data_IF_993940336703
#
_entry.id   IF_993940336703
#
_cell.length_a   1.000
_cell.length_b   1.000
_cell.length_c   1.000
_cell.angle_alpha   90.00
_cell.angle_beta   90.00
_cell.angle_gamma   90.00
#
_symmetry.space_group_name_H-M   'P 1'
#
loop_
_entity.id
_entity.type
_entity.pdbx_description
1 polymer ?
#
# COMPACT_ATOMS: atom_id res chain seq x y z
N UNK A 1 11.85 -13.98 13.03
CA UNK A 1 12.85 -14.40 13.09
C UNK A 1 12.78 -15.52 14.04
N UNK A 2 12.04 -16.75 13.84
CA UNK A 2 12.11 -17.64 14.02
C UNK A 2 12.89 -18.53 14.72
N UNK A 3 12.90 -18.76 16.68
CA UNK A 3 13.50 -19.73 17.25
C UNK A 3 13.12 -21.34 17.37
N UNK A 4 13.05 -21.61 16.81
CA UNK A 4 12.31 -23.07 16.92
C UNK A 4 13.72 -24.18 18.06
N UNK A 5 12.84 -24.74 18.51
CA UNK A 5 13.72 -25.08 20.14
C UNK A 5 13.53 -26.93 19.75
N UNK A 6 14.46 -27.43 19.28
CA UNK A 6 14.75 -28.60 19.23
C UNK A 6 14.70 -29.46 19.95
N UNK A 7 13.57 -30.59 20.42
CA UNK A 7 13.42 -31.52 21.44
C UNK A 7 14.93 -32.47 21.46
N UNK A 8 15.54 -32.08 22.89
CA UNK A 8 16.70 -32.90 23.26
C UNK A 8 16.52 -34.00 24.03
N UNK A 9 16.63 -35.18 23.19
CA UNK A 9 16.36 -36.71 23.64
C UNK A 9 17.62 -37.10 24.60
N UNK A 10 17.34 -37.27 26.24
CA UNK A 10 18.45 -38.05 26.84
C UNK A 10 18.18 -38.95 26.73
N UNK A 11 19.19 -40.11 26.33
CA UNK A 11 19.54 -41.48 26.45
C UNK A 11 20.58 -41.34 27.37
N UNK A 12 20.10 -41.96 28.73
CA UNK A 12 20.60 -42.91 29.81
C UNK A 12 21.39 -43.76 29.17
N UNK A 13 22.55 -43.65 29.22
CA UNK A 13 23.45 -45.09 29.99
C UNK A 13 23.35 -45.63 31.55
N UNK A 14 22.33 -46.30 32.19
CA UNK A 14 22.92 -46.74 33.35
C UNK A 14 23.70 -48.29 33.38
N UNK A 15 25.30 -47.78 33.98
CA UNK A 15 25.91 -49.12 34.26
C UNK A 15 25.80 -49.24 35.80
N UNK A 16 24.99 -50.81 35.40
CA UNK A 16 24.88 -51.54 36.96
C UNK A 16 26.11 -52.14 37.39
N UNK A 17 26.79 -51.77 38.45
CA UNK A 17 28.10 -51.66 39.23
C UNK A 17 27.82 -53.51 39.59
N UNK A 18 28.38 -54.39 38.78
CA UNK A 18 28.52 -56.13 39.50
C UNK A 18 28.78 -55.97 40.82
N UNK A 19 28.76 -56.45 41.93
CA UNK A 19 29.03 -56.85 42.85
C UNK A 19 29.31 -58.05 43.08
N UNK A 20 30.15 -58.84 42.41
CA UNK A 20 30.99 -60.15 42.75
C UNK A 20 30.80 -60.09 43.54
N UNK A 21 29.90 -61.47 44.12
CA UNK A 21 30.36 -62.22 45.39
C UNK A 21 31.04 -63.37 45.31
N UNK A 22 32.43 -63.50 45.25
CA UNK A 22 33.25 -64.38 45.05
C UNK A 22 32.66 -65.76 46.00
N UNK A 23 32.49 -66.67 45.58
CA UNK A 23 32.22 -67.41 46.40
C UNK A 23 33.68 -68.73 46.66
N UNK A 24 33.73 -68.51 48.59
CA UNK A 24 34.27 -68.85 49.24
C UNK A 24 33.98 -70.67 49.22
N UNK A 25 34.51 -71.11 48.53
CA UNK A 25 34.43 -72.57 48.41
C UNK A 25 35.74 -72.99 48.83
N UNK A 26 35.66 -74.19 50.35
CA UNK A 26 36.77 -74.33 50.77
C UNK A 26 37.32 -75.91 50.12
N UNK A 27 37.88 -75.88 49.43
CA UNK A 27 38.88 -77.54 49.26
C UNK A 27 39.83 -77.93 49.88
N UNK A 28 39.95 -78.65 50.88
CA UNK A 28 40.18 -79.46 51.74
C UNK A 28 41.04 -80.81 51.56
N UNK A 29 41.93 -81.01 51.18
CA UNK A 29 42.99 -82.36 51.51
C UNK A 29 43.99 -82.11 51.98
N UNK A 30 44.93 -82.58 52.99
CA UNK A 30 44.86 -84.24 53.71
C UNK A 30 45.71 -84.02 54.68
N UNK A 31 45.14 -84.95 56.14
CA UNK A 31 45.93 -85.98 56.74
C UNK A 31 47.38 -85.82 57.80
N UNK A 32 46.74 -85.87 58.84
CA UNK A 32 47.26 -86.73 60.02
C UNK A 32 46.78 -87.20 60.81
N UNK A 33 46.97 -88.94 61.35
CA UNK A 33 46.11 -89.60 61.92
C UNK A 33 45.92 -88.97 63.76
N UNK A 34 44.84 -89.33 64.01
CA UNK A 34 45.23 -90.53 65.23
C UNK A 34 43.65 -90.54 66.23
N UNK A 35 42.58 -91.03 66.98
CA UNK A 35 42.72 -92.63 66.93
C UNK A 35 41.16 -92.76 68.14
N UNK A 36 40.14 -93.35 67.49
CA UNK A 36 39.60 -94.02 68.59
C UNK A 36 38.53 -93.55 69.14
N UNK A 37 37.39 -94.62 69.10
CA UNK A 37 36.25 -94.32 70.25
C UNK A 37 35.07 -93.56 69.57
N UNK A 38 33.86 -94.01 69.05
CA UNK A 38 32.47 -94.13 69.63
C UNK A 38 31.33 -94.63 68.36
N UNK A 39 31.00 -95.34 68.82
CA UNK A 39 29.55 -96.31 68.07
C UNK A 39 28.20 -95.01 68.29
N UNK A 40 28.58 -94.51 69.24
CA UNK A 40 27.32 -93.58 69.83
C UNK A 40 27.09 -92.42 69.42
N UNK A 41 28.36 -91.93 68.59
CA UNK A 41 28.09 -90.39 68.00
C UNK A 41 27.58 -90.50 66.95
N UNK A 42 27.31 -91.18 65.85
CA UNK A 42 26.61 -91.32 64.73
C UNK A 42 25.32 -90.76 64.75
N UNK A 43 24.29 -90.70 65.74
CA UNK A 43 22.87 -90.66 65.92
C UNK A 43 22.90 -88.66 66.03
N UNK A 44 23.67 -88.26 67.06
CA UNK A 44 23.73 -87.59 67.71
C UNK A 44 24.21 -86.17 66.77
N UNK A 45 24.88 -86.36 65.73
CA UNK A 45 25.67 -85.81 64.68
C UNK A 45 24.48 -86.20 63.19
N UNK A 46 24.19 -86.74 63.30
CA UNK A 46 22.63 -86.78 61.95
C UNK A 46 21.57 -85.20 61.99
N UNK A 47 21.28 -86.00 63.99
CA UNK A 47 20.35 -84.70 64.33
C UNK A 47 20.69 -83.76 64.45
N UNK A 48 21.76 -83.15 65.12
CA UNK A 48 22.61 -81.80 64.94
C UNK A 48 22.46 -81.26 63.04
N UNK A 49 22.70 -82.23 62.30
CA UNK A 49 22.54 -81.59 60.74
C UNK A 49 21.25 -81.70 60.18
N UNK A 50 20.30 -82.38 60.49
CA UNK A 50 19.24 -81.76 60.17
C UNK A 50 18.45 -81.20 61.14
N UNK A 51 18.42 -80.61 62.27
CA UNK A 51 18.30 -79.73 62.84
C UNK A 51 19.03 -78.14 61.88
N UNK A 52 20.38 -78.55 61.38
CA UNK A 52 20.95 -77.26 61.20
C UNK A 52 20.59 -76.84 60.03
N UNK A 53 20.03 -77.69 58.94
CA UNK A 53 19.32 -77.91 57.67
C UNK A 53 17.57 -77.15 57.87
N UNK A 54 16.94 -77.60 58.61
CA UNK A 54 15.95 -77.06 58.71
C UNK A 54 16.01 -75.69 59.22
N UNK A 55 16.85 -74.93 60.04
CA UNK A 55 17.24 -73.68 60.68
C UNK A 55 17.85 -72.86 59.32
N UNK A 56 18.67 -73.30 58.39
CA UNK A 56 18.61 -72.81 57.34
C UNK A 56 18.01 -73.14 56.36
N UNK A 57 16.77 -73.43 56.06
CA UNK A 57 15.68 -74.23 55.22
C UNK A 57 14.88 -72.71 55.64
N UNK A 58 14.49 -72.68 56.65
CA UNK A 58 13.60 -71.76 57.50
C UNK A 58 14.25 -70.28 57.04
N UNK A 59 15.45 -69.80 57.29
CA UNK A 59 16.12 -68.44 57.34
C UNK A 59 16.43 -68.30 55.52
N UNK A 60 16.34 -68.79 54.84
CA UNK A 60 16.52 -69.08 53.14
C UNK A 60 15.13 -68.90 53.06
N UNK A 61 13.89 -69.59 53.35
CA UNK A 61 12.04 -69.53 53.31
C UNK A 61 11.88 -67.43 53.87
N UNK A 62 12.33 -67.44 55.26
CA UNK A 62 12.20 -66.03 55.18
C UNK A 62 12.56 -64.92 54.73
N UNK A 63 14.39 -65.11 53.89
CA UNK A 63 14.94 -64.42 53.65
C UNK A 63 14.29 -64.09 51.87
N UNK A 64 13.79 -65.06 51.74
CA UNK A 64 12.77 -65.25 49.84
C UNK A 64 11.59 -64.69 50.37
N UNK A 65 11.13 -64.58 51.02
CA UNK A 65 9.80 -63.86 52.06
C UNK A 65 9.58 -62.58 52.09
N UNK A 66 11.64 -62.31 52.49
CA UNK A 66 11.10 -60.50 52.42
C UNK A 66 11.56 -60.20 51.51
N UNK A 67 12.40 -60.95 50.63
CA UNK A 67 12.81 -60.00 49.47
C UNK A 67 11.36 -60.05 48.23
N UNK A 68 10.39 -61.07 48.31
CA UNK A 68 9.16 -60.70 47.83
C UNK A 68 8.53 -59.47 48.29
N UNK A 69 8.43 -59.30 49.91
CA UNK A 69 7.86 -57.88 50.28
C UNK A 69 8.28 -56.90 49.64
N UNK A 70 9.49 -56.95 50.20
CA UNK A 70 10.30 -55.54 49.50
C UNK A 70 10.03 -55.62 47.70
N UNK A 71 10.29 -56.25 46.87
CA UNK A 71 9.61 -56.03 45.52
C UNK A 71 8.32 -55.58 45.27
N UNK A 72 7.36 -56.47 46.00
CA UNK A 72 6.32 -56.46 46.08
C UNK A 72 5.55 -54.61 46.44
N UNK A 73 6.69 -54.36 47.65
CA UNK A 73 6.32 -52.49 47.57
C UNK A 73 7.04 -51.55 46.95
N UNK A 74 7.67 -52.30 46.32
CA UNK A 74 8.73 -51.25 45.13
C UNK A 74 7.91 -51.19 43.98
N UNK A 75 7.45 -52.55 43.73
CA UNK A 75 6.34 -52.24 42.26
C UNK A 75 5.26 -51.58 42.59
N UNK A 76 4.81 -51.12 43.77
CA UNK A 76 3.44 -50.83 43.96
C UNK A 76 3.88 -49.13 44.24
N UNK A 77 4.88 -48.90 44.53
CA UNK A 77 5.76 -47.33 45.01
C UNK A 77 6.02 -46.84 43.58
N UNK A 78 6.33 -47.14 42.78
CA UNK A 78 6.89 -47.53 41.66
C UNK A 78 5.63 -47.37 40.30
N UNK A 79 4.42 -48.50 40.40
CA UNK A 79 2.90 -48.15 39.84
C UNK A 79 2.24 -46.36 40.72
N UNK A 80 2.44 -46.25 41.31
CA UNK A 80 2.36 -45.27 42.12
C UNK A 80 2.77 -44.18 41.91
N UNK A 81 3.78 -43.59 41.88
CA UNK A 81 4.92 -43.02 40.64
C UNK A 81 4.30 -42.59 39.39
N UNK A 82 4.40 -43.83 38.79
CA UNK A 82 3.67 -43.70 37.35
C UNK A 82 2.34 -43.31 36.96
N UNK A 83 1.23 -43.32 38.09
CA UNK A 83 -0.09 -42.50 37.95
C UNK A 83 0.61 -41.46 38.36
N UNK A 84 1.00 -41.15 39.37
CA UNK A 84 1.06 -39.18 39.53
C UNK A 84 1.87 -38.88 38.63
N UNK A 85 2.64 -38.87 37.89
CA UNK A 85 3.42 -38.63 36.79
C UNK A 85 2.61 -38.43 35.62
N UNK A 86 1.82 -39.43 35.11
CA UNK A 86 0.86 -39.57 34.10
C UNK A 86 -0.67 -38.29 34.25
N UNK A 87 -1.05 -38.17 35.40
CA UNK A 87 -2.01 -37.51 36.08
C UNK A 87 -1.37 -35.82 35.82
N UNK A 88 -0.08 -35.87 36.23
CA UNK A 88 0.59 -33.81 36.34
C UNK A 88 0.71 -33.70 34.90
N UNK A 89 1.09 -35.22 34.07
CA UNK A 89 1.52 -34.11 32.57
C UNK A 89 0.50 -34.15 32.23
N UNK A 90 -0.92 -34.80 32.50
CA UNK A 90 -1.90 -34.59 31.47
C UNK A 90 -2.52 -33.48 32.26
N UNK A 91 -2.29 -32.80 33.08
CA UNK A 91 -2.63 -31.56 33.78
C UNK A 91 -1.80 -30.43 33.41
N UNK A 92 -1.12 -31.07 33.43
CA UNK A 92 0.27 -29.92 32.97
C UNK A 92 -0.02 -29.53 31.05
N UNK A 93 -0.20 -30.70 30.98
CA UNK A 93 -0.49 -30.38 29.23
C UNK A 93 -1.75 -29.82 28.49
N UNK A 94 -3.17 -29.56 29.80
CA UNK A 94 -4.32 -28.99 29.52
C UNK A 94 -4.04 -27.67 29.92
N UNK A 95 -3.29 -27.56 30.94
CA UNK A 95 -2.96 -26.01 31.14
C UNK A 95 -2.11 -25.08 29.81
N UNK A 96 -1.35 -26.20 29.62
CA UNK A 96 -0.57 -25.28 28.65
C UNK A 96 -1.05 -24.91 27.48
N UNK A 97 -1.87 -26.10 27.23
CA UNK A 97 -2.81 -26.14 25.88
C UNK A 97 -3.62 -24.50 25.82
N UNK A 98 -4.67 -24.50 26.84
CA UNK A 98 -5.34 -23.60 27.34
C UNK A 98 -4.59 -22.00 27.55
N UNK A 99 -3.59 -22.17 28.04
CA UNK A 99 -2.80 -21.00 28.15
C UNK A 99 -2.00 -20.40 26.69
N UNK A 100 -1.53 -21.22 26.21
CA UNK A 100 -1.01 -21.20 24.50
C UNK A 100 -2.10 -20.63 23.88
N UNK A 101 -3.58 -21.70 23.93
CA UNK A 101 -4.78 -20.76 22.73
C UNK A 101 -4.94 -19.85 23.67
N UNK A 102 -5.04 -19.29 24.54
CA UNK A 102 -5.78 -17.55 25.65
C UNK A 102 -4.44 -17.04 24.55
N UNK A 103 -3.57 -17.29 25.14
CA UNK A 103 -2.34 -16.06 24.49
C UNK A 103 -2.29 -15.84 23.01
N UNK A 104 -2.36 -17.11 22.31
CA UNK A 104 -2.49 -16.88 20.77
C UNK A 104 -3.84 -15.98 20.28
N UNK A 105 -5.14 -16.63 20.66
CA UNK A 105 -6.11 -15.50 20.70
C UNK A 105 -6.37 -14.07 20.74
N UNK A 106 -5.80 -13.66 21.90
CA UNK A 106 -5.32 -12.21 22.18
C UNK A 106 -4.43 -11.30 21.51
N UNK A 107 -3.72 -12.46 21.07
CA UNK A 107 -2.78 -11.54 20.14
C UNK A 107 -2.80 -11.35 18.87
N UNK A 108 -3.50 -12.80 18.29
CA UNK A 108 -3.92 -12.39 17.07
C UNK A 108 -5.55 -11.44 16.92
N UNK A 109 -6.36 -11.01 18.26
CA UNK A 109 -7.39 -10.72 18.20
C UNK A 109 -6.62 -9.13 18.30
N UNK A 110 -5.28 -8.91 18.90
CA UNK A 110 -4.73 -7.60 19.16
C UNK A 110 -4.47 -7.04 17.60
N UNK A 111 -3.48 -8.24 17.04
CA UNK A 111 -2.68 -8.23 15.86
C UNK A 111 -3.89 -7.79 14.71
N UNK A 112 -4.58 -8.14 14.61
CA UNK A 112 -5.91 -8.41 13.64
C UNK A 112 -6.44 -6.75 13.67
N UNK A 113 -7.01 -6.34 15.21
CA UNK A 113 -7.33 -4.89 15.36
C UNK A 113 -6.67 -4.16 14.76
N UNK A 114 -5.35 -4.16 15.39
CA UNK A 114 -4.65 -2.76 14.85
C UNK A 114 -4.18 -2.75 13.19
N UNK A 115 -4.59 -4.06 12.97
CA UNK A 115 -3.76 -3.95 11.13
C UNK A 115 -5.20 -3.58 10.37
N UNK A 116 -6.46 -3.73 10.90
CA UNK A 116 -7.98 -3.70 10.38
C UNK A 116 -8.06 -1.77 10.43
N UNK A 117 -7.53 -1.47 11.75
CA UNK A 117 -7.73 0.19 12.17
C UNK A 117 -6.66 0.75 11.13
N UNK A 118 -5.38 0.42 10.88
CA UNK A 118 -4.39 1.00 10.07
C UNK A 118 -4.84 0.67 8.38
N UNK A 119 -5.00 -0.11 8.32
CA UNK A 119 -6.12 -0.48 6.55
C UNK A 119 -7.72 0.33 6.45
N UNK A 120 -8.24 0.88 7.47
CA UNK A 120 -9.21 1.73 7.66
C UNK A 120 -8.57 2.95 7.63
N UNK A 121 -7.75 3.81 8.12
CA UNK A 121 -6.92 4.73 8.46
C UNK A 121 -6.26 5.40 6.72
N UNK A 122 -5.84 4.39 6.44
CA UNK A 122 -5.56 3.86 5.14
C UNK A 122 -6.58 4.49 3.78
N UNK A 123 -7.40 3.92 4.21
CA UNK A 123 -8.32 4.13 3.02
C UNK A 123 -9.31 5.28 2.94
N UNK A 124 -9.97 5.61 4.09
CA UNK A 124 -10.29 6.65 4.46
C UNK A 124 -9.24 8.12 3.97
N UNK A 125 -7.75 7.93 4.30
CA UNK A 125 -6.80 8.72 3.39
C UNK A 125 -6.91 9.08 2.29
N UNK A 126 -7.08 8.11 1.13
CA UNK A 126 -7.04 7.29 -0.10
C UNK A 126 -8.13 8.14 -0.33
N UNK A 127 -9.30 8.19 0.41
CA UNK A 127 -11.18 8.30 -0.68
C UNK A 127 -11.04 9.83 -0.31
N UNK A 128 -10.65 10.86 1.13
CA UNK A 128 -10.19 12.44 1.07
C UNK A 128 -9.10 12.52 0.43
N UNK A 129 -8.24 12.02 0.02
CA UNK A 129 -7.22 12.82 -0.81
C UNK A 129 -8.28 12.46 -2.61
N UNK A 130 -9.09 11.44 -2.70
CA UNK A 130 -9.52 11.13 -4.32
C UNK A 130 -10.33 12.36 -4.04
N UNK A 131 -11.10 12.85 -3.66
CA UNK A 131 -12.48 13.88 -3.19
C UNK A 131 -11.64 15.34 -3.64
N UNK A 132 -10.53 15.93 -2.67
CA UNK A 132 -9.97 16.77 -3.28
C UNK A 132 -9.53 16.67 -4.36
N UNK A 133 -8.79 15.93 -4.77
CA UNK A 133 -8.27 15.82 -6.36
C UNK A 133 -9.44 15.53 -7.11
N UNK A 134 -10.11 15.06 -6.98
CA UNK A 134 -11.51 15.64 -7.89
C UNK A 134 -12.41 17.00 -7.70
N UNK A 135 -12.28 17.34 -7.12
CA UNK A 135 -13.00 19.07 -6.68
C UNK A 135 -12.04 19.69 -6.70
N UNK A 136 -10.74 19.59 -6.70
CA UNK A 136 -9.47 20.56 -7.36
C UNK A 136 -10.06 20.30 -9.04
N UNK A 137 -9.98 19.52 -9.75
CA UNK A 137 -9.97 18.97 -11.03
C UNK A 137 -11.38 19.60 -11.68
N UNK A 138 -12.31 19.72 -11.05
CA UNK A 138 -13.50 19.90 -11.59
C UNK A 138 -13.74 20.99 -11.10
N UNK A 139 -13.02 22.25 -10.45
CA UNK A 139 -12.53 23.71 -10.31
C UNK A 139 -12.06 24.49 -11.53
N UNK A 140 -10.63 23.37 -11.86
CA UNK A 140 -10.23 23.95 -12.77
C UNK A 140 -10.72 24.21 -13.84
N UNK A 141 -11.81 22.88 -14.45
CA UNK A 141 -12.63 22.70 -15.41
C UNK A 141 -13.51 23.80 -15.81
N UNK A 142 -14.28 24.11 -14.51
CA UNK A 142 -15.28 25.51 -14.63
C UNK A 142 -14.75 26.33 -14.57
N UNK A 143 -13.41 26.85 -14.37
CA UNK A 143 -12.96 27.82 -14.42
C UNK A 143 -12.02 28.47 -16.08
N UNK A 144 -12.31 26.85 -16.79
CA UNK A 144 -11.58 26.97 -18.13
C UNK A 144 -12.83 27.48 -18.90
N UNK A 145 -14.14 27.03 -18.72
CA UNK A 145 -15.14 27.15 -19.47
C UNK A 145 -15.75 28.82 -19.99
N UNK A 146 -15.67 30.05 -19.16
CA UNK A 146 -15.77 30.63 -19.44
C UNK A 146 -15.36 31.50 -20.75
N UNK A 147 -13.41 31.24 -20.69
CA UNK A 147 -12.67 31.56 -21.43
C UNK A 147 -12.89 30.63 -23.10
N UNK A 148 -13.33 29.31 -22.75
CA UNK A 148 -13.86 28.39 -24.08
C UNK A 148 -14.83 29.57 -25.06
N UNK A 149 -16.08 29.67 -23.83
CA UNK A 149 -17.18 30.06 -24.16
C UNK A 149 -16.77 31.25 -24.86
N UNK A 150 -16.40 32.34 -24.63
CA UNK A 150 -16.03 33.60 -25.22
C UNK A 150 -14.86 33.22 -26.40
N UNK A 151 -14.05 32.69 -26.26
CA UNK A 151 -13.56 31.93 -27.49
C UNK A 151 -14.26 31.32 -28.86
N UNK A 152 -15.47 30.89 -28.13
CA UNK A 152 -16.37 30.51 -29.36
C UNK A 152 -17.11 31.52 -30.11
N UNK A 153 -17.44 32.20 -28.76
CA UNK A 153 -18.82 33.34 -29.34
C UNK A 153 -18.12 34.45 -30.15
N UNK A 154 -16.50 34.64 -29.77
CA UNK A 154 -15.67 35.42 -30.85
C UNK A 154 -15.66 34.65 -32.12
N UNK A 155 -15.16 33.56 -32.34
CA UNK A 155 -15.35 33.02 -33.92
C UNK A 155 -16.61 32.64 -34.11
N UNK A 156 -17.89 32.70 -34.08
CA UNK A 156 -18.96 32.65 -34.52
C UNK A 156 -19.53 34.29 -34.85
N UNK A 157 -18.93 35.22 -34.21
CA UNK A 157 -19.04 36.45 -34.47
C UNK A 157 -17.91 36.57 -35.64
N UNK A 158 -16.93 36.49 -36.03
CA UNK A 158 -15.84 36.60 -36.85
C UNK A 158 -16.54 35.76 -38.71
N UNK A 159 -17.24 34.58 -38.31
CA UNK A 159 -17.88 33.85 -39.67
C UNK A 159 -19.15 34.38 -39.73
N UNK A 160 -19.84 35.53 -38.50
CA UNK A 160 -20.98 36.17 -39.37
C UNK A 160 -20.68 37.33 -39.82
N UNK A 161 -19.53 37.79 -39.46
CA UNK A 161 -18.91 38.98 -40.36
C UNK A 161 -18.98 38.81 -41.46
N UNK A 162 -17.93 37.86 -41.39
CA UNK A 162 -16.95 37.15 -42.81
C UNK A 162 -18.30 36.71 -43.68
N UNK A 163 -18.87 36.14 -43.09
CA UNK A 163 -20.41 36.04 -44.55
C UNK A 163 -21.34 37.25 -44.78
N UNK A 164 -21.08 37.64 -43.78
CA UNK A 164 -22.20 38.88 -43.88
C UNK A 164 -21.13 39.92 -45.49
N UNK A 165 -19.92 40.29 -45.31
CA UNK A 165 -19.15 40.85 -46.26
C UNK A 165 -19.30 39.92 -47.41
N UNK A 166 -19.35 39.03 -47.50
CA UNK A 166 -19.17 38.12 -48.76
C UNK A 166 -21.06 38.25 -49.51
N UNK A 167 -22.04 38.25 -48.40
CA UNK A 167 -23.41 38.27 -49.04
C UNK A 167 -23.71 39.88 -49.82
N UNK A 168 -23.01 41.23 -48.54
CA UNK A 168 -23.53 42.24 -49.04
C UNK A 168 -22.14 43.04 -49.16
N UNK A 169 -21.04 43.22 -50.47
CA UNK A 169 -20.02 43.66 -50.47
C UNK A 169 -20.26 44.94 -50.13
N UNK A 170 -21.09 45.80 -50.43
CA UNK A 170 -21.16 47.24 -49.96
C UNK A 170 -21.44 47.76 -48.71
N UNK A 171 -20.91 46.65 -47.70
CA UNK A 171 -20.66 46.86 -45.99
C UNK A 171 -19.11 47.49 -46.09
N UNK A 172 -18.72 47.73 -47.01
CA UNK A 172 -17.35 48.43 -46.97
C UNK A 172 -17.06 49.85 -47.11
N UNK A 173 -18.36 50.48 -47.32
CA UNK A 173 -18.49 51.66 -47.46
C UNK A 173 -18.47 52.30 -45.70
N UNK A 174 -19.40 52.17 -44.91
CA UNK A 174 -19.17 52.02 -43.82
C UNK A 174 -18.38 52.54 -43.35
N UNK A 175 -17.58 50.52 -43.37
CA UNK A 175 -16.20 50.41 -42.12
C UNK A 175 -15.12 51.96 -43.07
N UNK A 176 -15.35 51.86 -44.34
CA UNK A 176 -14.03 53.03 -44.53
C UNK A 176 -14.61 54.26 -43.66
N UNK A 177 -15.85 54.70 -43.72
CA UNK A 177 -16.28 55.75 -42.86
C UNK A 177 -15.92 55.60 -41.58
N UNK A 178 -15.95 54.65 -40.73
CA UNK A 178 -15.77 54.21 -39.22
C UNK A 178 -14.25 55.12 -39.31
N UNK A 179 -13.54 54.02 -39.92
CA UNK A 179 -11.91 54.32 -39.90
C UNK A 179 -11.43 55.51 -40.15
N UNK A 180 -12.27 56.77 -41.06
CA UNK A 180 -11.75 58.04 -41.28
C UNK A 180 -12.12 58.69 -40.20
N UNK A 181 -13.63 58.20 -39.58
CA UNK A 181 -13.79 59.12 -38.27
C UNK A 181 -12.66 59.69 -37.31
N UNK A 182 -12.66 60.50 -36.86
CA UNK A 182 -11.38 61.05 -36.38
C UNK A 182 -10.55 61.61 -36.79
N UNK A 183 -10.31 61.54 -38.30
CA UNK A 183 -8.36 62.07 -39.13
C UNK A 183 -9.27 63.57 -39.34
N UNK A 184 -8.98 64.45 -38.82
CA UNK A 184 -9.09 65.93 -38.83
C UNK A 184 -8.31 66.58 -39.14
N UNK A 185 -6.37 66.08 -39.25
CA UNK A 185 -5.49 67.09 -39.11
C UNK A 185 -4.21 66.88 -40.20
N UNK A 186 -4.46 65.49 -40.72
CA UNK A 186 -3.89 65.14 -41.52
C UNK A 186 -4.45 65.65 -43.33
N UNK A 187 -3.33 66.08 -43.81
CA UNK A 187 -3.52 66.14 -45.35
C UNK A 187 -3.35 65.62 -46.37
N UNK A 188 -2.73 64.64 -46.59
CA UNK A 188 -2.75 63.03 -46.89
C UNK A 188 -3.31 62.31 -46.66
N UNK A 189 -4.33 61.65 -46.79
CA UNK A 189 -4.43 59.76 -46.51
C UNK A 189 -4.69 58.95 -47.60
N UNK A 190 -3.96 58.01 -46.83
CA UNK A 190 -4.04 57.16 -47.88
C UNK A 190 -4.80 55.31 -47.43
N UNK A 191 -5.43 54.85 -48.33
CA UNK A 191 -6.83 54.23 -47.61
C UNK A 191 -6.34 52.58 -48.55
N UNK A 192 -5.91 52.28 -47.79
CA UNK A 192 -5.80 50.41 -48.68
C UNK A 192 -6.47 49.50 -48.47
N UNK A 193 -7.39 48.99 -49.51
CA UNK A 193 -8.55 47.96 -49.57
C UNK A 193 -8.59 46.75 -50.44
N UNK A 194 -8.99 45.81 -49.97
CA UNK A 194 -9.20 44.65 -50.87
C UNK A 194 -9.05 44.72 -52.62
N UNK A 195 -8.54 44.71 -53.62
CA UNK A 195 -8.76 44.90 -54.79
C UNK A 195 -9.80 44.27 -55.40
N UNK A 196 -10.56 43.04 -54.81
CA UNK A 196 -12.09 42.37 -54.96
C UNK A 196 -13.23 43.67 -54.29
N UNK A 197 -12.43 44.41 -53.67
CA UNK A 197 -14.13 44.86 -53.21
C UNK A 197 -13.71 47.09 -53.33
N UNK A 198 -12.72 47.29 -54.27
CA UNK A 198 -12.94 47.85 -55.45
C UNK A 198 -14.15 48.55 -56.04
N UNK A 199 -14.70 47.49 -56.98
CA UNK A 199 -16.28 48.12 -57.18
C UNK A 199 -17.38 48.48 -56.57
N UNK A 200 -17.36 48.11 -55.08
CA UNK A 200 -18.47 48.18 -54.38
C UNK A 200 -17.84 49.37 -53.87
N UNK A 201 -16.89 50.10 -53.89
CA UNK A 201 -16.45 51.64 -52.52
C UNK A 201 -17.09 52.26 -53.96
N UNK A 202 -17.94 53.26 -52.84
CA UNK A 202 -18.08 54.73 -53.11
C UNK A 202 -17.62 55.74 -53.26
N UNK A 203 -16.43 55.79 -54.10
CA UNK A 203 -15.37 56.78 -53.81
C UNK A 203 -15.78 58.27 -53.64
N UNK A 204 -16.87 58.61 -54.79
CA UNK A 204 -17.08 59.87 -54.48
C UNK A 204 -18.22 60.93 -53.31
N UNK A 205 -18.65 59.69 -52.41
CA UNK A 205 -19.33 59.79 -51.05
C UNK A 205 -18.25 59.88 -50.08
N UNK A 206 -17.34 58.77 -50.18
CA UNK A 206 -15.96 59.24 -49.37
C UNK A 206 -15.02 60.24 -49.28
N UNK A 207 -15.05 60.57 -50.28
CA UNK A 207 -14.37 61.88 -51.00
C UNK A 207 -14.85 62.83 -50.54
N UNK A 208 -16.10 63.12 -50.56
CA UNK A 208 -17.25 64.34 -50.25
C UNK A 208 -17.13 64.40 -49.31
N UNK A 209 -17.11 63.58 -47.86
CA UNK A 209 -16.81 64.17 -46.52
C UNK A 209 -15.62 64.96 -46.12
N UNK A 210 -14.78 64.82 -47.01
CA UNK A 210 -12.91 65.55 -46.85
C UNK A 210 -12.76 66.69 -48.03
N UNK A 211 -13.32 67.91 -47.68
CA UNK A 211 -13.32 69.07 -48.37
C UNK A 211 -11.68 69.51 -48.26
N UNK A 212 -10.58 69.11 -47.59
CA UNK A 212 -9.04 69.33 -47.32
C UNK A 212 -8.25 68.47 -47.47
N UNK A 213 -8.38 67.66 -47.23
CA UNK A 213 -7.22 66.34 -47.20
C UNK A 213 -7.68 65.85 -48.61
N UNK A 214 -6.33 65.12 -49.03
CA UNK A 214 -6.21 64.43 -50.18
C UNK A 214 -6.52 63.19 -49.63
N UNK A 215 -7.32 62.58 -50.42
CA UNK A 215 -7.88 60.84 -49.92
C UNK A 215 -7.55 60.19 -51.57
N UNK A 216 -6.41 59.10 -50.71
CA UNK A 216 -5.82 58.09 -52.03
C UNK A 216 -6.55 57.02 -51.89
N UNK A 217 -7.15 56.25 -52.49
CA UNK A 217 -7.46 54.51 -52.33
C UNK A 217 -6.42 53.89 -53.26
N UNK A 218 -6.21 52.69 -52.45
CA UNK A 218 -5.28 51.40 -53.48
C UNK A 218 -5.60 50.54 -53.32
N UNK A 219 -4.99 49.83 -54.21
CA UNK A 219 -5.33 47.89 -53.79
C UNK A 219 -4.68 47.11 -53.01
N UNK A 220 -4.69 46.21 -52.31
CA UNK A 220 -3.65 46.01 -51.43
C UNK A 220 -3.99 44.29 -51.35
N UNK A 221 -3.28 43.46 -51.66
CA UNK A 221 -3.49 42.19 -52.05
C UNK A 221 -3.41 41.39 -51.00
N UNK A 222 -2.77 41.73 -49.78
CA UNK A 222 -2.62 41.04 -48.66
C UNK A 222 -3.92 41.53 -47.46
N UNK A 223 -4.62 41.98 -47.82
CA UNK A 223 -5.70 42.72 -46.88
C UNK A 223 -6.99 41.62 -47.39
N UNK A 224 -7.89 41.12 -46.58
CA UNK A 224 -9.09 40.07 -46.61
C UNK A 224 -10.28 40.67 -47.13
N UNK A 225 -11.10 40.47 -47.90
CA UNK A 225 -12.73 41.26 -48.05
C UNK A 225 -13.19 41.88 -46.79
N UNK A 226 -13.35 43.09 -47.03
CA UNK A 226 -13.89 43.81 -45.66
C UNK A 226 -12.90 44.20 -44.23
N UNK A 227 -11.43 44.21 -44.98
CA UNK A 227 -10.62 44.74 -44.32
C UNK A 227 -10.04 46.28 -45.24
N UNK A 228 -9.78 47.16 -43.96
CA UNK A 228 -9.09 48.39 -44.83
C UNK A 228 -7.92 48.68 -43.67
N UNK A 229 -6.86 49.15 -43.94
CA UNK A 229 -5.91 50.17 -43.68
C UNK A 229 -6.11 51.59 -44.10
N UNK A 230 -5.60 52.61 -43.04
CA UNK A 230 -5.44 54.12 -43.11
C UNK A 230 -4.27 54.61 -43.00
N UNK A 231 -3.31 55.20 -43.92
CA UNK A 231 -1.91 55.49 -43.48
C UNK A 231 -1.91 57.23 -43.54
N UNK A 232 -1.49 57.79 -42.49
CA UNK A 232 -1.41 59.36 -42.82
C UNK A 232 0.03 59.64 -42.79
N UNK A 233 0.60 60.98 -42.55
CA UNK A 233 1.58 61.47 -41.95
C UNK A 233 1.77 61.35 -40.50
N UNK A 234 0.83 61.34 -39.81
CA UNK A 234 0.52 61.34 -38.54
C UNK A 234 0.78 60.12 -37.57
N UNK A 235 0.40 58.80 -38.72
CA UNK A 235 0.49 57.62 -37.84
C UNK A 235 -0.58 56.88 -39.21
N UNK A 236 -1.06 55.58 -39.16
CA UNK A 236 -1.51 54.63 -39.45
C UNK A 236 -2.32 54.04 -38.21
N UNK A 237 -3.82 53.15 -38.71
CA UNK A 237 -5.27 52.95 -38.48
C UNK A 237 -5.13 51.49 -38.69
N UNK A 238 -5.23 50.75 -38.29
CA UNK A 238 -5.45 49.58 -38.77
C UNK A 238 -7.06 48.97 -38.68
N UNK A 239 -7.89 48.37 -39.50
CA UNK A 239 -9.31 48.27 -39.74
C UNK A 239 -9.53 46.55 -39.92
N UNK A 240 -8.26 45.82 -39.87
CA UNK A 240 -8.33 44.94 -39.79
C UNK A 240 -9.86 43.89 -38.70
N UNK A 241 -10.19 43.59 -39.36
CA UNK A 241 -11.26 42.44 -38.48
C UNK A 241 -10.92 41.59 -37.51
N UNK A 242 -10.02 40.99 -37.88
CA UNK A 242 -9.26 40.00 -36.90
C UNK A 242 -8.92 40.64 -36.02
N UNK A 243 -7.74 42.08 -35.68
CA UNK A 243 -7.80 42.80 -34.36
C UNK A 243 -9.17 43.16 -33.88
N UNK A 244 -9.46 43.86 -34.56
CA UNK A 244 -10.90 44.41 -33.87
C UNK A 244 -11.54 43.08 -32.68
N UNK A 245 -11.48 42.05 -33.56
CA UNK A 245 -12.40 40.90 -33.23
C UNK A 245 -11.43 40.38 -31.47
N UNK A 246 -10.05 40.72 -32.08
CA UNK A 246 -9.53 40.35 -30.86
C UNK A 246 -8.97 41.18 -29.18
N UNK A 247 -9.21 42.44 -29.94
CA UNK A 247 -10.19 43.38 -28.73
C UNK A 247 -11.06 43.04 -28.02
N UNK A 248 -12.21 42.27 -28.74
CA UNK A 248 -13.48 42.45 -27.80
C UNK A 248 -13.56 41.44 -27.19
N UNK A 249 -12.30 40.22 -27.40
CA UNK A 249 -12.11 38.60 -27.33
C UNK A 249 -11.19 39.22 -25.82
N UNK A 250 -10.30 39.94 -25.84
CA UNK A 250 -9.38 40.47 -24.60
C UNK A 250 -10.35 41.16 -23.30
N UNK A 251 -11.52 42.32 -23.97
CA UNK A 251 -12.31 43.03 -23.19
C UNK A 251 -13.08 41.98 -22.60
N UNK A 252 -13.90 40.87 -23.19
CA UNK A 252 -14.29 39.93 -22.78
C UNK A 252 -13.93 38.89 -21.82
N UNK A 253 -13.05 38.81 -21.66
CA UNK A 253 -12.16 37.90 -21.32
C UNK A 253 -11.55 38.71 -19.69
N UNK A 254 -11.01 39.78 -19.77
CA UNK A 254 -11.06 40.59 -18.76
C UNK A 254 -12.11 40.85 -17.69
N UNK A 255 -13.38 41.28 -18.21
CA UNK A 255 -14.87 41.33 -17.75
C UNK A 255 -15.57 39.95 -17.25
N UNK A 256 -14.80 38.64 -17.76
CA UNK A 256 -14.79 37.44 -17.15
C UNK A 256 -13.64 36.93 -16.10
N UNK A 257 -12.75 37.92 -15.57
CA UNK A 257 -11.90 37.88 -14.64
C UNK A 257 -10.54 36.94 -14.76
N UNK A 258 -10.58 36.44 -16.45
CA UNK A 258 -9.38 35.87 -16.85
C UNK A 258 -8.24 36.68 -17.69
N UNK A 259 -7.41 36.95 -16.79
CA UNK A 259 -6.14 37.70 -17.27
C UNK A 259 -5.30 37.17 -17.93
N UNK A 260 -4.70 37.73 -19.19
CA UNK A 260 -3.48 37.53 -19.99
C UNK A 260 -2.41 36.66 -19.00
N UNK A 261 -2.39 36.09 -19.06
CA UNK A 261 -1.19 35.50 -17.70
C UNK A 261 -1.49 34.47 -16.94
N UNK A 262 -2.36 33.88 -16.43
CA UNK A 262 -3.07 33.06 -15.66
C UNK A 262 -2.87 31.55 -16.29
#
# INVERSE_FOLDING_TARGET
MSKVIKSSRIIGEYRIKDVRHGDKDKKNSRMAKSGEKNRETSAVEKELNSRKKEIMEKTIAEANQRKEDIISKAEEEAENILYDARQKAEELTEKGYEEGFNKGHEQGYEEGYETALNNLQSLISTIEKSVTETEAELNKEVDRLPGEIIKLAVRIAEKIVNTRIELEPGVINPIVKGMLDGITRAEEVYIKINPGMFEYLDEEDIKSGFNRQKIKILPDDSLKPGDCTVETELGGKDGLIETKLELVEKELLKGAGIHEGD
#
